data_IF_873083956445
#
_entry.id   IF_873083956445
#
_cell.length_a   1.000
_cell.length_b   1.000
_cell.length_c   1.000
_cell.angle_alpha   90.00
_cell.angle_beta   90.00
_cell.angle_gamma   90.00
#
_symmetry.space_group_name_H-M   'P 1'
#
loop_
_entity.id
_entity.type
_entity.pdbx_description
1 polymer ?
#
# COMPACT_ATOMS: atom_id res chain seq x y z
N UNK A 1 17.72 8.03 16.75
CA UNK A 1 16.94 6.52 16.74
C UNK A 1 15.87 6.31 16.15
N UNK A 2 15.72 7.97 15.10
CA UNK A 2 14.52 7.70 14.03
C UNK A 2 15.12 7.33 12.80
N UNK A 3 16.48 8.16 12.22
CA UNK A 3 17.03 8.58 10.99
C UNK A 3 17.43 7.16 9.85
N UNK A 4 17.54 6.32 10.56
CA UNK A 4 17.99 4.71 10.29
C UNK A 4 16.61 3.71 9.49
N UNK A 5 15.53 4.84 9.64
CA UNK A 5 13.99 3.41 9.05
C UNK A 5 13.49 4.60 8.32
N UNK A 6 14.37 5.95 7.43
CA UNK A 6 13.73 6.82 6.58
C UNK A 6 14.54 6.41 5.13
N UNK A 7 15.64 6.44 5.64
CA UNK A 7 16.66 5.91 3.80
C UNK A 7 16.05 4.64 3.02
N UNK A 8 15.24 3.67 3.70
CA UNK A 8 14.86 3.05 2.91
C UNK A 8 13.62 3.43 2.42
N UNK A 9 12.92 4.49 2.91
CA UNK A 9 11.30 4.82 2.62
C UNK A 9 11.61 5.58 1.43
N UNK A 10 12.53 5.97 0.94
CA UNK A 10 12.69 7.36 0.04
C UNK A 10 13.38 6.20 -1.55
N UNK A 11 13.13 5.43 -1.63
CA UNK A 11 13.45 4.47 -2.38
C UNK A 11 12.46 3.56 -3.40
N UNK A 12 11.28 3.69 -2.14
CA UNK A 12 10.14 3.13 -2.77
C UNK A 12 9.32 3.68 -3.48
N UNK A 13 9.48 2.85 -4.77
CA UNK A 13 8.73 3.79 -5.50
C UNK A 13 7.26 2.80 -6.01
N UNK A 14 6.14 3.97 -5.85
CA UNK A 14 4.86 3.51 -6.03
C UNK A 14 5.06 2.44 -7.25
N UNK A 15 4.22 1.69 -7.17
CA UNK A 15 3.43 0.19 -8.02
C UNK A 15 2.90 1.21 -9.11
N UNK A 16 3.08 1.49 -10.44
CA UNK A 16 1.43 1.66 -11.25
C UNK A 16 1.28 0.86 -11.40
N UNK A 17 -0.15 1.01 -10.88
CA UNK A 17 -1.80 0.19 -11.10
C UNK A 17 -2.23 0.54 -12.03
N UNK A 18 -2.41 -0.74 -13.11
CA UNK A 18 -3.62 -0.23 -13.85
C UNK A 18 -5.24 -0.25 -13.32
N UNK A 19 -5.94 -0.03 -13.76
CA UNK A 19 -7.49 0.37 -13.21
C UNK A 19 -7.98 -0.49 -12.85
N UNK A 20 -7.92 -1.73 -13.43
CA UNK A 20 -8.42 -3.19 -13.05
C UNK A 20 -7.47 -3.63 -11.51
N UNK A 21 -6.55 -3.29 -11.06
CA UNK A 21 -5.77 -3.76 -10.26
C UNK A 21 -5.53 -2.50 -9.46
N UNK A 22 -6.68 -1.58 -9.14
CA UNK A 22 -6.78 -0.27 -8.32
C UNK A 22 -7.95 -0.33 -8.02
N UNK A 23 -9.14 -0.92 -8.56
CA UNK A 23 -10.19 -1.50 -8.50
C UNK A 23 -10.37 -2.55 -7.39
N UNK A 24 -9.54 -3.33 -7.95
CA UNK A 24 -9.59 -4.60 -6.85
C UNK A 24 -8.97 -4.65 -5.30
N UNK A 25 -7.65 -3.97 -5.56
CA UNK A 25 -6.80 -3.28 -4.33
C UNK A 25 -7.81 -2.29 -3.32
N UNK A 26 -8.92 -1.66 -3.84
CA UNK A 26 -10.34 -0.74 -3.08
C UNK A 26 -11.32 -1.56 -2.61
N UNK A 27 -11.70 -2.33 -3.14
CA UNK A 27 -12.88 -3.86 -3.46
C UNK A 27 -11.60 -4.41 -1.96
N UNK A 28 -10.67 -5.22 -1.95
CA UNK A 28 -9.85 -5.73 -0.93
C UNK A 28 -10.03 -4.66 0.36
N UNK A 29 -9.58 -3.35 0.20
CA UNK A 29 -9.19 -2.36 1.78
C UNK A 29 -11.03 -2.59 2.44
N UNK A 30 -11.96 -2.31 1.39
CA UNK A 30 -13.32 -1.99 1.94
C UNK A 30 -13.95 -3.30 2.64
N UNK A 31 -13.49 -4.32 2.14
CA UNK A 31 -13.75 -5.40 2.84
C UNK A 31 -13.31 -5.71 4.09
N UNK A 32 -11.78 -5.40 4.06
CA UNK A 32 -10.52 -5.34 5.48
C UNK A 32 -11.35 -4.54 6.07
N UNK A 33 -11.96 -3.78 5.80
CA UNK A 33 -12.08 -2.73 6.54
C UNK A 33 -13.17 -2.94 7.40
N UNK A 34 -14.27 -3.07 6.76
CA UNK A 34 -16.02 -3.75 7.28
C UNK A 34 -15.58 -4.56 8.22
N UNK A 35 -14.51 -5.74 8.05
CA UNK A 35 -14.59 -6.92 8.47
C UNK A 35 -13.41 -6.55 9.78
N UNK A 36 -12.72 -5.94 10.06
CA UNK A 36 -11.80 -5.42 11.27
C UNK A 36 -12.20 -3.94 12.37
N UNK A 37 -12.96 -3.44 11.51
CA UNK A 37 -13.83 -2.37 12.20
C UNK A 37 -13.12 -0.95 12.19
N UNK A 38 -11.93 -1.22 11.67
CA UNK A 38 -10.66 0.20 11.67
C UNK A 38 -10.58 0.26 9.79
N UNK A 39 -9.97 1.59 9.74
CA UNK A 39 -10.02 2.55 8.72
C UNK A 39 -8.10 2.00 8.31
N UNK A 40 -7.83 1.21 7.52
CA UNK A 40 -6.84 1.02 6.95
C UNK A 40 -6.56 1.19 5.80
N UNK A 41 -5.49 1.85 5.46
CA UNK A 41 -5.06 2.42 3.64
C UNK A 41 -3.70 1.08 3.41
N UNK A 42 -3.85 0.07 2.30
CA UNK A 42 -3.05 -0.15 1.84
C UNK A 42 -2.26 0.23 0.45
N UNK A 43 -0.90 0.37 0.33
CA UNK A 43 -0.20 0.91 -0.44
C UNK A 43 0.77 -0.17 -1.01
N UNK A 44 0.87 0.09 -2.32
CA UNK A 44 1.41 -1.27 -3.45
C UNK A 44 3.11 -0.43 -3.99
N UNK A 45 3.76 -1.61 -3.43
CA UNK A 45 5.21 -0.83 -3.74
C UNK A 45 5.78 -1.72 -4.99
N UNK A 46 6.50 -0.97 -6.03
CA UNK A 46 7.02 -1.68 -6.26
C UNK A 46 8.59 -2.73 -5.93
N UNK A 47 8.44 -3.68 -5.64
CA UNK A 47 9.96 -4.35 -5.29
C UNK A 47 11.13 -4.11 -6.29
N UNK A 48 12.35 -3.75 -5.92
CA UNK A 48 13.73 -4.16 -6.70
C UNK A 48 13.54 -5.16 -6.68
N UNK A 49 14.39 -5.40 -7.93
CA UNK A 49 13.96 -6.87 -8.42
C UNK A 49 15.99 -7.39 -8.08
#
# INVERSE_FOLDING_TARGET
MQEKYIEPLTKLEYAPLEKNQEEKLRDFERKFNEEFGTAFYFMVMRKED
#
